data_IF_318267874336
#
_entry.id   IF_318267874336
#
_cell.length_a   1.000
_cell.length_b   1.000
_cell.length_c   1.000
_cell.angle_alpha   90.00
_cell.angle_beta   90.00
_cell.angle_gamma   90.00
#
_symmetry.space_group_name_H-M   'P 1'
#
loop_
_entity.id
_entity.type
_entity.pdbx_description
1 polymer ?
#
# COMPACT_ATOMS: atom_id res chain seq x y z
N UNK A 1 -9.71 18.46 -2.52
CA UNK A 1 -10.07 17.69 -1.25
C UNK A 1 -10.15 18.68 -0.43
N UNK A 2 -11.88 17.98 0.06
CA UNK A 2 -12.27 18.25 1.54
C UNK A 2 -12.67 17.43 2.14
N UNK A 3 -11.51 17.31 2.44
CA UNK A 3 -11.59 16.33 4.21
C UNK A 3 -12.51 16.54 5.12
N UNK A 4 -13.47 17.94 5.44
CA UNK A 4 -14.72 17.80 5.91
C UNK A 4 -15.39 17.06 5.44
N UNK A 5 -15.55 16.34 4.63
CA UNK A 5 -16.20 15.28 3.91
C UNK A 5 -16.10 13.86 4.90
N UNK A 6 -15.14 13.44 5.69
CA UNK A 6 -15.21 12.90 6.09
C UNK A 6 -15.23 12.89 7.59
N UNK A 7 -15.81 14.26 8.20
CA UNK A 7 -16.23 14.73 9.26
C UNK A 7 -17.75 13.36 9.72
N UNK A 8 -17.81 12.84 10.72
CA UNK A 8 -18.98 11.97 11.09
C UNK A 8 -19.25 10.40 10.30
N UNK A 9 -18.10 10.73 9.27
CA UNK A 9 -17.96 9.32 8.96
C UNK A 9 -17.99 7.73 9.47
N UNK A 10 -17.97 6.59 8.93
CA UNK A 10 -17.92 5.83 9.69
C UNK A 10 -17.24 4.88 8.71
N UNK A 11 -15.83 5.45 8.82
CA UNK A 11 -14.38 4.56 8.02
C UNK A 11 -14.10 2.86 8.54
N UNK A 12 -13.91 2.02 8.24
CA UNK A 12 -13.61 0.81 8.28
C UNK A 12 -11.53 0.57 7.23
N UNK A 13 -10.66 0.72 8.30
CA UNK A 13 -9.49 0.48 7.60
C UNK A 13 -8.75 -1.05 8.20
N UNK A 14 -8.69 -1.71 6.71
CA UNK A 14 -7.77 -2.93 7.62
C UNK A 14 -6.87 -2.91 7.25
N UNK A 15 -5.15 -3.06 7.61
CA UNK A 15 -4.09 -3.15 7.72
C UNK A 15 -3.90 -1.65 8.49
N UNK A 16 -4.96 -0.96 9.39
CA UNK A 16 -4.19 -0.11 10.10
C UNK A 16 -3.13 0.13 10.84
N UNK A 17 -2.61 -0.80 11.40
CA UNK A 17 -1.36 -0.76 12.13
C UNK A 17 -0.06 -1.06 11.28
N UNK A 18 -0.27 -0.63 9.90
CA UNK A 18 1.11 -0.52 8.91
C UNK A 18 1.56 0.84 8.56
N UNK A 19 2.03 0.83 7.90
CA UNK A 19 2.56 1.59 7.44
C UNK A 19 1.56 3.05 6.98
N UNK A 20 1.45 2.74 6.00
CA UNK A 20 0.46 3.61 5.07
C UNK A 20 -1.02 3.46 5.72
N UNK A 21 -2.02 2.33 6.65
CA UNK A 21 -2.57 2.01 7.36
C UNK A 21 -2.81 3.42 8.32
N UNK A 22 -1.30 3.96 9.20
CA UNK A 22 -1.31 4.49 10.53
C UNK A 22 -1.48 5.91 9.64
N UNK A 23 -0.54 6.34 8.49
CA UNK A 23 -1.25 7.71 8.13
C UNK A 23 -2.39 7.88 7.82
N UNK A 24 -2.83 6.75 7.00
CA UNK A 24 -4.28 7.21 6.64
C UNK A 24 -5.11 7.23 7.69
N UNK A 25 -5.26 6.75 9.15
CA UNK A 25 -5.69 6.39 10.20
C UNK A 25 -5.91 7.87 10.68
N UNK A 26 -4.41 8.32 10.79
CA UNK A 26 -4.48 9.84 11.26
C UNK A 26 -4.94 10.89 11.20
N UNK A 27 -4.63 10.82 9.24
CA UNK A 27 -5.47 11.46 8.60
C UNK A 27 -6.60 11.74 9.05
N UNK A 28 -7.55 10.65 8.68
CA UNK A 28 -9.01 10.74 8.75
C UNK A 28 -9.65 10.92 10.07
N UNK A 29 -8.49 10.94 11.47
CA UNK A 29 -8.97 11.14 12.67
C UNK A 29 -8.92 12.43 12.63
N UNK A 30 -8.30 12.92 12.17
CA UNK A 30 -7.60 14.54 12.20
C UNK A 30 -9.23 15.28 11.41
N UNK A 31 -9.66 14.29 10.57
CA UNK A 31 -10.67 14.98 9.58
C UNK A 31 -12.03 14.91 10.43
N UNK A 32 -12.26 14.08 11.59
CA UNK A 32 -13.51 14.17 12.62
C UNK A 32 -14.07 12.70 12.02
N UNK A 33 -13.37 11.61 11.51
CA UNK A 33 -14.39 10.69 10.55
C UNK A 33 -14.15 9.39 11.95
N UNK A 34 -15.21 9.10 12.41
CA UNK A 34 -15.48 8.15 13.22
C UNK A 34 -15.20 6.28 12.57
N UNK A 35 -13.57 6.25 12.84
CA UNK A 35 -12.37 5.17 12.46
C UNK A 35 -12.48 3.98 13.48
N UNK A 36 -12.41 2.65 12.28
CA UNK A 36 -12.28 1.56 13.10
C UNK A 36 -11.10 0.79 12.26
N UNK A 37 -10.08 0.43 12.94
CA UNK A 37 -9.58 -0.33 12.12
C UNK A 37 -9.08 -1.84 12.44
N UNK A 38 -9.27 -3.07 11.56
CA UNK A 38 -9.29 -4.37 11.17
C UNK A 38 -7.41 -5.00 10.95
N UNK A 39 -6.48 -5.71 11.41
CA UNK A 39 -5.13 -5.49 11.31
C UNK A 39 -4.97 -6.38 12.27
N UNK A 40 -3.43 -7.56 11.87
CA UNK A 40 -2.99 -8.04 12.37
C UNK A 40 -1.95 -6.81 13.76
N UNK A 41 -1.12 -7.04 14.80
CA UNK A 41 -0.30 -6.52 15.73
C UNK A 41 0.82 -5.53 14.37
N UNK A 42 0.99 -4.48 14.77
CA UNK A 42 2.63 -3.87 13.85
C UNK A 42 3.07 -4.89 13.46
N UNK A 43 3.76 -4.87 12.83
CA UNK A 43 4.68 -5.54 11.97
C UNK A 43 6.52 -5.95 12.28
N UNK A 44 6.17 -4.39 12.92
CA UNK A 44 8.02 -4.13 13.66
C UNK A 44 7.91 -3.47 14.83
N UNK A 45 8.29 -3.22 15.97
CA UNK A 45 8.44 -3.41 17.38
C UNK A 45 8.18 -2.14 17.61
N UNK A 46 9.38 -1.16 17.09
CA UNK A 46 9.27 0.30 16.47
C UNK A 46 8.55 0.54 15.18
N UNK A 47 7.27 1.29 15.31
CA UNK A 47 5.88 2.00 14.35
C UNK A 47 5.48 2.99 14.58
N UNK A 48 4.74 3.45 13.48
CA UNK A 48 4.40 4.41 13.64
C UNK A 48 2.65 4.80 14.35
N UNK A 49 2.41 3.45 14.60
CA UNK A 49 0.81 3.56 15.13
C UNK A 49 1.42 3.24 16.10
N UNK A 50 2.06 3.08 17.49
CA UNK A 50 2.48 3.19 18.75
C UNK A 50 3.12 4.44 18.92
N UNK A 51 4.20 5.02 17.88
CA UNK A 51 4.75 6.15 17.99
C UNK A 51 3.67 7.56 18.25
N UNK A 52 2.53 7.28 17.51
CA UNK A 52 1.73 8.37 17.54
C UNK A 52 0.39 8.22 18.36
N UNK A 53 0.22 7.31 19.23
CA UNK A 53 -1.05 6.92 19.88
C UNK A 53 -1.97 6.87 19.49
N UNK A 54 -1.87 5.96 18.07
CA UNK A 54 -3.19 5.83 16.99
C UNK A 54 -4.52 5.34 17.89
N UNK A 55 -3.89 4.67 18.55
CA UNK A 55 -5.28 3.64 19.07
C UNK A 55 -5.94 4.26 19.96
N UNK A 56 -5.37 5.09 20.69
CA UNK A 56 -6.49 6.25 21.84
C UNK A 56 -7.96 6.97 20.97
N UNK A 57 -7.13 7.16 19.58
CA UNK A 57 -8.27 8.09 18.80
C UNK A 57 -9.49 7.48 18.10
N UNK A 58 -9.40 6.24 17.96
CA UNK A 58 -10.13 5.02 16.87
C UNK A 58 -10.73 3.52 17.82
N UNK A 59 -11.33 3.00 17.15
CA UNK A 59 -11.75 1.72 17.33
C UNK A 59 -10.58 0.56 16.88
N UNK A 60 -9.51 0.12 17.45
CA UNK A 60 -8.56 -0.36 16.72
C UNK A 60 -8.79 -2.36 17.42
N UNK A 61 -9.04 -2.87 16.72
CA UNK A 61 -9.63 -4.11 16.55
C UNK A 61 -8.30 -4.82 15.55
N UNK A 62 -7.40 -6.34 16.74
CA UNK A 62 -6.78 -7.29 16.47
C UNK A 62 -7.25 -7.79 15.50
N UNK A 63 -6.88 -8.82 14.40
CA UNK A 63 -7.61 -9.80 14.29
C UNK A 63 -6.81 -10.22 12.30
N UNK A 64 -7.13 -11.09 11.98
CA UNK A 64 -6.29 -11.73 10.66
C UNK A 64 -7.40 -11.70 9.67
N UNK A 65 -7.17 -10.87 8.57
CA UNK A 65 -7.97 -11.00 7.09
C UNK A 65 -8.55 -12.00 6.83
N UNK A 66 -7.95 -13.15 6.94
CA UNK A 66 -7.96 -14.68 6.73
C UNK A 66 -9.35 -15.07 7.89
N UNK A 67 -9.44 -14.73 8.28
CA UNK A 67 -10.76 -14.64 9.33
C UNK A 67 -12.07 -14.31 9.42
N UNK A 68 -12.60 -14.57 8.23
CA UNK A 68 -14.17 -13.86 8.00
C UNK A 68 -15.31 -13.68 8.95
N UNK A 69 -14.71 -14.77 9.83
CA UNK A 69 -15.93 -14.62 10.82
C UNK A 69 -15.99 -13.15 12.34
N UNK A 70 -14.55 -13.36 12.75
CA UNK A 70 -14.29 -12.08 13.46
C UNK A 70 -14.18 -10.72 12.17
N UNK A 71 -14.04 -10.89 11.10
CA UNK A 71 -14.30 -9.90 10.09
C UNK A 71 -15.62 -9.37 9.66
N UNK A 72 -16.65 -10.11 9.41
CA UNK A 72 -18.23 -9.97 9.68
C UNK A 72 -18.52 -9.07 11.21
N UNK A 73 -18.30 -10.10 12.04
CA UNK A 73 -18.49 -9.16 13.47
C UNK A 73 -17.95 -7.91 13.22
N UNK A 74 -16.95 -7.49 12.79
CA UNK A 74 -16.39 -6.23 12.94
C UNK A 74 -17.09 -5.25 12.25
N UNK A 75 -17.30 -5.65 10.70
CA UNK A 75 -18.48 -5.01 9.73
C UNK A 75 -19.61 -4.67 10.31
N UNK A 76 -20.39 -5.72 11.18
CA UNK A 76 -21.82 -5.25 11.81
C UNK A 76 -21.46 -4.17 13.07
N UNK A 77 -19.99 -4.27 13.93
CA UNK A 77 -20.36 -3.58 15.19
C UNK A 77 -19.70 -2.34 14.19
N UNK A 78 -19.22 -1.82 13.38
CA UNK A 78 -18.49 -0.91 12.41
C UNK A 78 -19.83 0.23 11.95
N UNK A 79 -20.25 -1.12 11.53
CA UNK A 79 -21.56 -0.40 9.83
C UNK A 79 -20.90 0.20 9.01
N UNK A 80 -19.86 0.29 8.72
CA UNK A 80 -18.99 1.21 7.53
C UNK A 80 -19.70 1.68 6.44
N UNK A 81 -19.55 2.82 6.26
CA UNK A 81 -20.07 3.89 5.15
C UNK A 81 -18.69 3.91 3.80
N UNK A 82 -17.53 3.89 4.46
CA UNK A 82 -16.30 3.79 3.63
C UNK A 82 -15.76 2.33 3.63
N UNK A 83 -14.82 1.81 3.05
CA UNK A 83 -13.59 0.60 3.31
C UNK A 83 -12.71 1.46 3.31
N UNK A 84 -11.46 1.20 3.44
CA UNK A 84 -10.23 1.30 2.82
C UNK A 84 -9.37 -0.12 3.16
N UNK A 85 -9.14 -0.98 1.75
CA UNK A 85 -8.64 -1.89 2.29
C UNK A 85 -7.33 -1.96 1.85
N UNK A 86 -6.00 -1.95 3.18
CA UNK A 86 -4.64 -2.04 3.03
C UNK A 86 -3.94 -3.82 3.48
N UNK A 87 -4.71 -3.88 3.87
CA UNK A 87 -4.59 -5.57 4.55
C UNK A 87 -3.51 -6.37 3.76
N UNK A 88 -2.40 -6.49 3.63
CA UNK A 88 -1.60 -7.26 2.85
C UNK A 88 -0.47 -7.85 3.36
N UNK A 89 0.21 -9.34 2.69
CA UNK A 89 1.36 -9.57 2.94
C UNK A 89 2.32 -8.51 1.73
N UNK A 90 2.97 -8.00 2.21
CA UNK A 90 3.51 -6.81 1.20
C UNK A 90 4.96 -6.91 1.20
N UNK A 91 5.63 -8.11 1.59
CA UNK A 91 7.18 -8.23 1.64
C UNK A 91 7.30 -9.32 0.20
N UNK A 92 7.91 -8.76 -0.75
CA UNK A 92 8.52 -10.03 -1.90
C UNK A 92 9.26 -11.41 -1.42
N UNK A 93 9.92 -10.82 -0.42
CA UNK A 93 11.06 -11.66 -0.04
C UNK A 93 10.35 -13.01 0.79
N UNK A 94 9.28 -12.69 1.82
CA UNK A 94 8.38 -13.24 2.27
C UNK A 94 7.18 -14.16 1.43
N UNK A 95 6.87 -13.28 0.14
CA UNK A 95 6.04 -14.46 -0.29
C UNK A 95 6.92 -15.27 -1.39
N UNK A 96 8.01 -15.40 -1.49
CA UNK A 96 8.83 -17.14 -1.59
C UNK A 96 9.44 -17.46 -0.91
N UNK A 97 9.59 -17.03 0.07
CA UNK A 97 9.38 -18.29 1.97
C UNK A 97 8.38 -18.93 2.41
N UNK A 98 6.68 -18.08 1.93
CA UNK A 98 5.67 -18.56 2.20
C UNK A 98 4.31 -18.38 1.17
N UNK A 99 4.52 -18.51 0.20
CA UNK A 99 3.67 -18.23 -0.93
C UNK A 99 1.90 -18.99 -0.98
N UNK A 100 1.90 -19.79 -0.08
CA UNK A 100 0.44 -19.95 0.90
C UNK A 100 -0.24 -18.91 1.43
N UNK A 101 0.26 -18.69 2.29
CA UNK A 101 0.06 -17.64 3.45
C UNK A 101 0.17 -16.27 2.41
N UNK A 102 0.61 -15.77 1.48
CA UNK A 102 0.43 -14.87 0.75
C UNK A 102 -0.63 -14.41 -0.04
N UNK A 103 -0.81 -15.63 -0.73
CA UNK A 103 -2.33 -15.82 -1.92
C UNK A 103 -3.22 -15.86 -0.44
N UNK A 104 -3.09 -16.55 0.12
CA UNK A 104 -4.25 -16.75 1.28
C UNK A 104 -5.06 -15.54 1.84
N UNK A 105 -3.48 -14.26 2.52
CA UNK A 105 -3.70 -12.86 2.88
C UNK A 105 -4.23 -12.15 1.41
N UNK A 106 -3.72 -11.96 0.54
CA UNK A 106 -3.71 -11.24 -0.50
C UNK A 106 -4.98 -11.27 -1.60
N UNK A 107 -5.48 -12.71 -1.47
CA UNK A 107 -6.73 -12.77 -2.43
C UNK A 107 -7.63 -13.25 -1.92
N UNK A 108 -7.36 -14.03 -0.56
CA UNK A 108 -8.62 -14.49 -0.10
C UNK A 108 -9.36 -13.73 0.84
N UNK A 109 -8.05 -12.92 1.48
CA UNK A 109 -8.71 -11.63 2.63
C UNK A 109 -9.31 -10.95 1.74
N UNK A 110 -9.05 -10.28 0.30
CA UNK A 110 -9.42 -9.51 -0.43
C UNK A 110 -11.13 -9.91 -0.44
N UNK A 111 -11.08 -11.39 -0.91
CA UNK A 111 -12.51 -12.07 -1.45
C UNK A 111 -13.35 -12.21 0.09
N UNK A 112 -13.04 -12.06 1.43
CA UNK A 112 -13.25 -12.22 2.50
C UNK A 112 -13.95 -10.26 3.32
N UNK A 113 -13.36 -9.60 2.09
CA UNK A 113 -13.45 -7.80 2.48
C UNK A 113 -14.43 -7.56 1.42
N UNK A 114 -14.06 -8.06 0.74
CA UNK A 114 -15.74 -8.06 -0.38
C UNK A 114 -16.76 -8.51 0.29
N UNK A 115 -16.91 -9.51 0.44
CA UNK A 115 -18.25 -10.90 0.91
C UNK A 115 -18.77 -10.12 2.02
N UNK A 116 -17.72 -9.32 2.61
CA UNK A 116 -18.58 -8.29 4.39
C UNK A 116 -19.13 -7.45 3.75
N UNK A 117 -18.76 -6.68 2.46
CA UNK A 117 -19.29 -5.59 1.70
C UNK A 117 -20.86 -5.97 0.88
N UNK A 118 -20.41 -7.38 0.52
CA UNK A 118 -21.54 -7.62 -0.30
C UNK A 118 -22.97 -8.16 0.92
N UNK A 119 -22.50 -8.63 1.72
CA UNK A 119 -23.50 -9.10 2.54
C UNK A 119 -23.81 -8.53 3.81
N UNK A 120 -23.27 -7.53 4.58
CA UNK A 120 -23.30 -6.59 5.51
C UNK A 120 -22.96 -4.86 5.25
N UNK A 121 -24.14 -4.14 5.86
CA UNK A 121 -23.76 -3.43 5.73
C UNK A 121 -24.33 -2.05 4.86
N UNK A 122 -23.81 -0.56 5.36
CA UNK A 122 -24.39 0.40 4.48
C UNK A 122 -22.85 0.94 3.48
N UNK A 123 -22.43 0.18 3.01
CA UNK A 123 -21.24 0.43 2.58
C UNK A 123 -21.38 1.06 1.43
N UNK A 124 -20.75 2.19 0.77
CA UNK A 124 -20.82 2.98 -0.56
C UNK A 124 -19.37 2.90 -1.26
N UNK A 125 -18.70 3.34 -0.31
CA UNK A 125 -17.42 3.73 -1.18
C UNK A 125 -16.20 2.47 -0.67
N UNK A 126 -15.65 1.96 -1.29
CA UNK A 126 -14.81 0.48 -1.30
C UNK A 126 -13.20 0.92 -1.92
N UNK A 127 -12.37 1.16 -1.61
CA UNK A 127 -10.96 1.24 -2.02
C UNK A 127 -9.80 -0.21 -1.62
N UNK A 128 -9.94 -0.54 -2.76
CA UNK A 128 -8.34 -1.65 -2.71
C UNK A 128 -7.40 -1.35 -3.28
N UNK A 129 -6.26 -0.98 -2.30
CA UNK A 129 -5.09 -0.76 -2.36
C UNK A 129 -4.23 -1.75 -2.94
N UNK A 130 -3.51 -1.63 -4.20
CA UNK A 130 -2.57 -3.27 -4.54
C UNK A 130 -1.23 -2.46 -4.87
N UNK A 131 -0.55 -2.21 -6.00
CA UNK A 131 0.18 -2.14 -6.12
C UNK A 131 0.84 -1.93 -8.04
N UNK A 132 1.75 -1.24 -7.99
CA UNK A 132 2.20 -1.05 -9.49
C UNK A 132 3.22 -2.24 -9.94
N UNK A 133 3.30 -3.27 -9.05
CA UNK A 133 3.94 -4.73 -9.89
C UNK A 133 2.25 -5.65 -10.13
N UNK A 134 1.44 -5.31 -10.62
CA UNK A 134 0.50 -5.90 -10.73
C UNK A 134 0.47 -6.58 -12.38
N UNK A 135 0.81 -5.12 -13.03
CA UNK A 135 1.26 -5.56 -14.60
C UNK A 135 2.13 -7.05 -15.30
N UNK A 136 1.96 -6.99 -15.74
CA UNK A 136 2.95 -8.05 -16.86
C UNK A 136 3.97 -7.28 -16.94
N UNK A 137 5.38 -7.21 -17.08
CA UNK A 137 6.40 -6.76 -16.96
C UNK A 137 6.83 -6.87 -18.70
N UNK A 138 6.72 -5.88 -19.50
CA UNK A 138 7.03 -6.27 -20.60
C UNK A 138 8.27 -5.42 -21.24
N UNK A 139 9.44 -4.92 -20.31
CA UNK A 139 10.93 -4.22 -19.82
C UNK A 139 10.57 -3.17 -21.57
N UNK A 140 9.55 -2.72 -21.64
CA UNK A 140 9.54 -1.72 -22.35
C UNK A 140 9.58 -0.11 -21.84
N UNK A 141 9.81 0.87 -22.86
CA UNK A 141 10.37 2.15 -22.13
C UNK A 141 9.60 3.07 -21.33
N UNK A 142 8.04 2.50 -22.19
CA UNK A 142 6.89 3.47 -21.31
C UNK A 142 5.88 2.54 -20.37
N UNK A 143 5.36 3.56 -19.59
CA UNK A 143 4.63 3.47 -18.15
C UNK A 143 3.37 2.75 -18.58
N UNK A 144 3.11 2.19 -17.31
CA UNK A 144 1.84 1.07 -17.70
C UNK A 144 0.53 1.94 -17.38
N UNK A 145 -0.52 1.30 -18.36
CA UNK A 145 -2.11 2.40 -18.31
C UNK A 145 -2.85 1.39 -17.30
N UNK A 146 -3.87 1.97 -17.02
CA UNK A 146 -4.54 1.19 -15.97
C UNK A 146 -5.09 -0.10 -16.84
N UNK A 147 -5.80 -0.29 -17.74
CA UNK A 147 -5.89 -1.17 -19.18
C UNK A 147 -5.43 -2.42 -19.34
N UNK A 148 -3.80 -2.28 -18.81
CA UNK A 148 -2.79 -2.87 -19.59
C UNK A 148 -3.16 -4.71 -18.70
N UNK A 149 -2.48 -5.68 -19.22
CA UNK A 149 -2.23 -6.82 -18.91
C UNK A 149 -1.96 -7.00 -17.47
N UNK A 150 -2.71 -7.93 -16.75
CA UNK A 150 -2.54 -7.99 -15.01
C UNK A 150 -2.22 -9.59 -15.39
N UNK A 151 -0.47 -9.61 -14.72
CA UNK A 151 0.02 -10.41 -14.40
C UNK A 151 1.57 -10.70 -14.03
N UNK A 152 1.80 -9.97 -12.73
CA UNK A 152 2.71 -10.06 -11.60
C UNK A 152 3.31 -11.24 -11.86
N UNK A 153 4.97 -11.10 -11.82
CA UNK A 153 6.21 -11.77 -11.73
C UNK A 153 6.23 -12.62 -10.51
N UNK A 154 6.01 -12.32 -9.41
CA UNK A 154 6.67 -12.99 -8.25
C UNK A 154 5.61 -13.24 -7.52
N UNK A 155 5.41 -14.54 -6.64
CA UNK A 155 4.13 -14.86 -5.79
C UNK A 155 3.31 -13.61 -4.88
N UNK A 156 4.06 -12.61 -4.61
CA UNK A 156 3.32 -11.14 -3.86
C UNK A 156 2.93 -10.21 -5.21
N UNK A 157 4.00 -9.97 -5.86
CA UNK A 157 3.13 -9.06 -7.68
C UNK A 157 1.70 -9.65 -8.21
N UNK A 158 1.94 -11.53 -8.17
CA UNK A 158 0.74 -12.27 -9.27
C UNK A 158 -0.42 -12.33 -7.97
N UNK A 159 -0.20 -12.13 -6.85
CA UNK A 159 -1.70 -12.14 -5.61
C UNK A 159 -2.26 -10.85 -5.41
N UNK A 160 -1.42 -9.62 -6.16
CA UNK A 160 -2.11 -8.39 -5.75
C UNK A 160 -2.47 -8.53 -7.24
N UNK A 161 -2.12 -8.85 -8.53
CA UNK A 161 -2.74 -9.30 -9.59
C UNK A 161 -4.23 -10.03 -9.68
N UNK A 162 -3.94 -10.95 -8.94
CA UNK A 162 -5.30 -11.49 -8.60
C UNK A 162 -6.28 -10.72 -7.40
N UNK A 163 -5.68 -10.03 -6.76
CA UNK A 163 -6.88 -9.18 -6.19
C UNK A 163 -7.28 -8.26 -6.76
N UNK A 164 -7.14 -7.41 -7.80
CA UNK A 164 -7.34 -6.86 -8.91
C UNK A 164 -8.42 -7.82 -9.53
N UNK A 165 -7.92 -8.85 -10.57
CA UNK A 165 -9.64 -9.62 -10.42
C UNK A 165 -10.31 -10.17 -9.92
N UNK A 166 -10.48 -10.00 -8.95
CA UNK A 166 -11.42 -10.40 -8.11
C UNK A 166 -11.90 -8.95 -7.26
N UNK A 167 -11.70 -8.26 -7.46
CA UNK A 167 -12.15 -6.93 -6.91
C UNK A 167 -13.11 -6.40 -8.63
N UNK A 168 -12.20 -6.88 -9.77
CA UNK A 168 -13.17 -6.33 -11.09
C UNK A 168 -14.82 -7.57 -10.90
N UNK A 169 -14.41 -8.93 -10.79
CA UNK A 169 -15.41 -9.49 -10.43
C UNK A 169 -16.72 -9.34 -9.73
N UNK A 170 -16.42 -8.83 -8.45
CA UNK A 170 -17.37 -8.20 -7.36
C UNK A 170 -17.51 -7.00 -8.02
N UNK A 171 -17.07 -6.16 -8.55
CA UNK A 171 -17.90 -4.82 -8.84
C UNK A 171 -18.57 -5.24 -9.96
N UNK A 172 -18.34 -6.37 -11.08
CA UNK A 172 -19.32 -5.92 -12.76
C UNK A 172 -20.31 -7.01 -11.81
N UNK A 173 -20.43 -8.31 -10.78
CA UNK A 173 -21.10 -8.80 -10.62
C UNK A 173 -22.09 -8.83 -9.13
N UNK A 174 -21.50 -8.26 -8.78
CA UNK A 174 -22.38 -7.60 -7.39
C UNK A 174 -22.98 -6.14 -6.84
N UNK A 175 -22.11 -5.46 -6.97
CA UNK A 175 -21.71 -4.32 -6.67
C UNK A 175 -22.32 -2.79 -7.92
N UNK A 176 -22.51 -3.24 -8.84
CA UNK A 176 -22.92 -2.15 -9.98
C UNK A 176 -24.50 -1.92 -10.16
N UNK A 177 -25.18 -3.21 -9.62
CA UNK A 177 -26.27 -3.02 -8.93
C UNK A 177 -26.72 -2.51 -7.98
N UNK A 178 -26.04 -2.59 -6.92
CA UNK A 178 -26.25 -1.70 -5.81
C UNK A 178 -25.41 -0.46 -5.36
N UNK A 179 -25.47 0.18 -5.74
CA UNK A 179 -24.56 1.61 -5.36
C UNK A 179 -23.42 1.40 -4.49
N UNK A 180 -23.00 0.76 -5.04
CA UNK A 180 -21.79 0.58 -4.54
C UNK A 180 -20.18 0.85 -5.22
N UNK A 181 -19.64 1.81 -5.14
CA UNK A 181 -18.79 2.19 -6.05
C UNK A 181 -17.20 1.48 -5.25
N UNK A 182 -17.06 1.04 -6.02
CA UNK A 182 -15.22 0.23 -6.08
C UNK A 182 -13.97 0.62 -6.68
N UNK A 183 -13.00 1.10 -6.22
CA UNK A 183 -11.89 0.93 -7.10
C UNK A 183 -10.80 0.36 -6.33
N UNK A 184 -9.21 -0.02 -7.29
CA UNK A 184 -8.57 -0.19 -7.12
C UNK A 184 -7.06 0.79 -7.05
N UNK A 185 -6.42 1.08 -6.32
CA UNK A 185 -4.99 1.66 -6.20
C UNK A 185 -3.80 1.36 -6.72
N UNK A 186 -3.60 1.67 -7.41
CA UNK A 186 -2.19 0.99 -7.88
C UNK A 186 -0.58 1.91 -7.43
N UNK A 187 -0.38 1.86 -6.30
CA UNK A 187 1.01 3.01 -5.99
C UNK A 187 2.11 2.35 -5.68
N UNK A 188 3.42 2.66 -6.25
CA UNK A 188 4.69 2.44 -6.32
C UNK A 188 4.95 2.40 -5.13
N UNK A 189 6.48 2.73 -5.01
CA UNK A 189 7.44 2.55 -3.60
C UNK A 189 7.27 3.74 -3.17
N UNK A 190 7.09 3.49 -1.88
CA UNK A 190 6.15 4.99 -0.96
C UNK A 190 6.89 5.08 -0.21
N UNK A 191 7.99 6.24 0.39
CA UNK A 191 8.84 6.28 1.45
C UNK A 191 8.11 7.59 2.59
N UNK A 192 8.80 7.72 4.04
CA UNK A 192 8.09 8.59 4.43
C UNK A 192 8.17 8.26 5.94
N UNK A 193 8.04 9.05 6.75
CA UNK A 193 8.66 9.02 8.71
C UNK A 193 7.55 7.83 9.04
N UNK A 194 7.99 6.88 10.03
CA UNK A 194 7.34 5.87 9.95
C UNK A 194 7.60 4.50 9.60
N UNK A 195 8.03 4.18 8.39
CA UNK A 195 8.08 3.17 8.25
C UNK A 195 9.83 2.80 8.53
N UNK A 196 9.57 1.44 9.29
CA UNK A 196 10.53 0.48 9.63
C UNK A 196 10.85 -0.83 9.30
N UNK A 197 10.36 -1.13 8.15
CA UNK A 197 10.16 -2.69 7.41
C UNK A 197 11.89 -2.46 7.13
N UNK A 198 12.24 -4.07 7.20
CA UNK A 198 13.60 -4.36 6.58
C UNK A 198 12.77 -4.95 5.54
N UNK A 199 14.66 -5.22 4.41
CA UNK A 199 14.41 -5.08 3.03
C UNK A 199 13.61 -3.57 2.46
N UNK A 200 13.03 -2.37 3.00
CA UNK A 200 13.33 -1.31 2.25
C UNK A 200 14.22 -0.31 1.72
N UNK A 201 14.00 0.31 1.04
CA UNK A 201 15.37 1.03 0.83
C UNK A 201 15.61 2.55 1.82
N UNK A 202 15.17 3.14 2.04
CA UNK A 202 14.94 4.32 3.20
C UNK A 202 15.27 3.17 4.58
N UNK A 203 14.61 2.38 4.86
CA UNK A 203 14.87 2.07 6.60
C UNK A 203 16.14 1.19 6.57
N UNK A 204 16.26 0.98 5.36
CA UNK A 204 17.60 0.27 5.73
C UNK A 204 18.90 1.19 5.89
N UNK A 205 18.71 2.14 4.90
CA UNK A 205 19.72 3.28 5.09
C UNK A 205 19.71 4.22 6.11
N UNK A 206 18.96 4.03 6.66
CA UNK A 206 18.92 4.36 7.78
C UNK A 206 19.60 3.68 9.13
N UNK A 207 19.01 2.86 9.20
CA UNK A 207 19.85 1.30 10.19
C UNK A 207 21.12 1.71 10.06
N UNK A 208 21.84 1.69 8.72
CA UNK A 208 23.18 1.49 8.55
C UNK A 208 23.73 2.80 8.50
N UNK A 209 23.24 4.01 8.64
CA UNK A 209 23.58 5.05 9.03
C UNK A 209 23.73 5.43 10.53
N UNK A 210 22.65 4.98 11.12
CA UNK A 210 22.60 4.67 12.67
C UNK A 210 23.92 3.77 13.42
N UNK A 211 24.07 3.01 12.99
CA UNK A 211 25.38 2.15 13.37
C UNK A 211 26.52 2.63 12.87
N UNK A 212 26.62 3.46 11.77
CA UNK A 212 28.48 4.00 10.99
C UNK A 212 28.68 2.55 10.15
N UNK A 213 27.36 1.98 9.31
CA UNK A 213 27.66 0.88 8.64
C UNK A 213 27.48 1.54 7.14
N UNK A 214 28.53 1.12 6.20
CA UNK A 214 28.52 1.20 4.47
C UNK A 214 26.64 1.62 4.64
N UNK A 215 25.85 1.45 3.64
CA UNK A 215 24.87 1.12 2.79
C UNK A 215 24.60 0.24 1.71
N UNK A 216 24.73 -0.64 1.83
CA UNK A 216 25.03 -2.14 0.92
C UNK A 216 23.92 -2.11 -0.11
N UNK A 217 24.01 -1.56 -1.23
CA UNK A 217 22.93 -1.56 -2.32
C UNK A 217 23.27 -3.14 -3.84
N UNK A 218 22.10 -3.52 -3.62
CA UNK A 218 22.36 -4.85 -4.22
C UNK A 218 21.96 -4.58 -5.46
N UNK A 219 20.99 -4.00 -6.22
CA UNK A 219 20.60 -3.13 -7.42
C UNK A 219 20.46 -2.09 -7.65
N UNK A 220 21.67 -1.29 -7.72
CA UNK A 220 22.06 0.33 -7.47
C UNK A 220 21.18 0.91 -9.09
N UNK A 221 21.30 0.02 -10.33
CA UNK A 221 20.69 0.63 -11.44
C UNK A 221 19.13 0.47 -11.76
N UNK A 222 18.46 -0.05 -10.02
CA UNK A 222 16.97 -0.32 -10.34
C UNK A 222 16.11 1.06 -10.21
N UNK A 223 15.74 1.69 -11.23
CA UNK A 223 14.35 2.52 -11.38
C UNK A 223 13.39 2.12 -10.88
N UNK A 224 12.54 3.40 -10.00
CA UNK A 224 11.77 3.32 -9.30
C UNK A 224 10.54 4.66 -8.88
N UNK A 225 9.79 3.68 -9.28
CA UNK A 225 8.69 5.26 -9.07
C UNK A 225 8.52 5.91 -7.17
N UNK A 226 9.56 6.56 -6.80
CA UNK A 226 9.60 6.94 -5.37
C UNK A 226 8.37 7.82 -5.32
N UNK A 227 7.62 7.71 -3.88
CA UNK A 227 6.81 9.09 -3.96
C UNK A 227 6.74 8.77 -2.06
N UNK A 228 6.35 10.28 -2.00
CA UNK A 228 5.84 10.20 -0.11
C UNK A 228 4.32 10.22 0.43
N UNK A 229 4.43 9.29 1.06
CA UNK A 229 3.64 8.19 1.61
C UNK A 229 2.02 9.03 1.93
N UNK A 230 2.16 10.57 2.25
CA UNK A 230 1.38 11.32 1.93
C UNK A 230 0.16 11.15 0.43
N UNK A 231 1.34 11.30 -0.46
CA UNK A 231 0.91 11.21 -1.78
C UNK A 231 -0.29 10.20 -2.00
N UNK A 232 0.02 8.88 -2.16
CA UNK A 232 -1.15 7.95 -2.19
C UNK A 232 -1.92 7.71 -1.08
N UNK A 233 -1.74 8.64 -0.01
CA UNK A 233 -2.64 8.21 0.90
C UNK A 233 -3.73 9.65 0.46
N UNK A 234 -3.30 10.99 0.50
CA UNK A 234 -3.94 11.82 -0.39
C UNK A 234 -5.11 11.18 -1.67
N UNK A 235 -4.42 10.66 -2.67
CA UNK A 235 -4.99 10.12 -3.49
C UNK A 235 -6.13 9.17 -3.30
N UNK A 236 -5.87 8.50 -2.33
CA UNK A 236 -7.04 7.21 -1.61
C UNK A 236 -8.27 7.86 -1.04
N UNK A 237 -7.68 8.86 -0.05
CA UNK A 237 -9.12 9.61 0.43
C UNK A 237 -9.70 10.40 -0.73
N UNK A 238 -8.91 11.03 -1.65
CA UNK A 238 -9.52 11.82 -2.69
C UNK A 238 -10.58 10.71 -3.78
N UNK A 239 -9.97 9.56 -3.99
CA UNK A 239 -10.81 8.46 -5.53
C UNK A 239 -11.97 8.24 -4.45
N UNK A 240 -12.06 7.43 -2.68
CA UNK A 240 -13.07 7.54 -2.12
C UNK A 240 -14.21 8.39 -1.45
N UNK A 241 -13.77 10.03 -2.06
CA UNK A 241 -14.58 10.76 -1.40
C UNK A 241 -15.24 11.00 -2.80
N UNK A 242 -14.86 11.21 -4.06
CA UNK A 242 -15.27 11.61 -5.39
C UNK A 242 -16.40 10.61 -5.41
N UNK A 243 -15.99 8.39 -5.56
CA UNK A 243 -16.58 7.45 -5.89
C UNK A 243 -17.94 7.73 -5.28
N UNK A 244 -17.48 7.65 -3.77
CA UNK A 244 -18.90 8.02 -2.52
C UNK A 244 -19.82 8.41 -3.29
N UNK A 245 -19.88 10.26 -3.84
CA UNK A 245 -20.53 10.90 -4.22
C UNK A 245 -21.50 10.62 -5.81
N UNK A 246 -20.33 10.05 -6.53
CA UNK A 246 -20.29 9.65 -8.08
C UNK A 246 -20.17 8.24 -8.79
N UNK A 247 -20.80 7.46 -8.29
CA UNK A 247 -20.24 5.89 -8.53
C UNK A 247 -19.54 5.42 -10.10
N UNK A 248 -19.71 6.69 -10.77
CA UNK A 248 -19.20 6.26 -12.51
C UNK A 248 -17.92 6.98 -12.23
N UNK A 249 -17.62 7.28 -11.03
CA UNK A 249 -15.99 7.60 -11.33
C UNK A 249 -14.99 6.32 -10.16
N UNK A 250 -15.82 4.86 -10.35
CA UNK A 250 -15.29 3.80 -9.52
C UNK A 250 -14.44 3.05 -10.91
N UNK A 251 -12.89 3.05 -10.68
CA UNK A 251 -12.16 2.25 -11.62
C UNK A 251 -10.57 1.65 -10.95
N UNK A 252 -9.99 1.63 -11.50
CA UNK A 252 -8.28 1.23 -11.47
C UNK A 252 -7.68 2.55 -11.41
N UNK A 253 -6.72 2.50 -11.00
CA UNK A 253 -6.30 4.19 -10.86
C UNK A 253 -4.50 3.89 -10.39
N UNK A 254 -3.60 4.47 -11.24
CA UNK A 254 -2.38 4.32 -11.09
C UNK A 254 -2.05 5.71 -10.44
N UNK A 255 -1.02 5.60 -9.56
CA UNK A 255 -0.56 6.39 -8.35
C UNK A 255 0.88 6.50 -7.82
N UNK A 256 1.25 7.21 -8.69
CA UNK A 256 2.70 7.47 -9.07
C UNK A 256 3.24 8.91 -9.52
N UNK A 257 5.15 9.46 -9.27
CA UNK A 257 5.40 10.45 -9.20
C UNK A 257 5.17 10.43 -10.88
N UNK A 258 5.65 11.84 -11.19
CA UNK A 258 5.71 12.10 -12.81
C UNK A 258 7.21 11.26 -13.05
N UNK A 259 7.49 11.06 -14.43
CA UNK A 259 8.74 10.10 -14.98
C UNK A 259 10.28 11.17 -14.62
N UNK A 260 10.37 12.56 -14.39
CA UNK A 260 11.34 13.22 -14.24
C UNK A 260 11.50 12.54 -12.49
N UNK A 261 10.73 12.19 -11.66
CA UNK A 261 10.81 12.09 -10.53
C UNK A 261 11.18 10.46 -10.20
N UNK A 262 11.14 9.38 -10.87
CA UNK A 262 11.45 8.07 -11.12
C UNK A 262 13.34 7.68 -10.91
N UNK A 263 13.77 7.29 -9.82
CA UNK A 263 15.12 7.66 -9.45
C UNK A 263 15.92 6.36 -9.29
N UNK A 264 17.25 5.91 -9.64
CA UNK A 264 17.46 4.73 -9.38
C UNK A 264 17.86 4.50 -8.25
N UNK A 265 17.52 3.50 -7.55
CA UNK A 265 18.19 2.79 -6.27
C UNK A 265 19.30 3.33 -5.72
N UNK A 266 20.55 3.43 -6.55
CA UNK A 266 21.38 3.87 -6.33
C UNK A 266 21.50 5.59 -6.03
N UNK A 267 20.75 6.57 -6.95
CA UNK A 267 20.39 7.81 -6.69
C UNK A 267 19.72 7.97 -5.22
N UNK A 268 19.06 7.49 -4.98
CA UNK A 268 17.93 7.25 -3.54
C UNK A 268 18.77 7.62 -2.15
N UNK A 269 20.07 6.20 -2.51
CA UNK A 269 20.55 6.41 -1.63
C UNK A 269 21.84 7.10 -1.39
N UNK A 270 22.25 7.86 -2.73
CA UNK A 270 23.22 8.79 -2.38
C UNK A 270 22.53 10.32 -2.01
N UNK A 271 21.44 10.36 -2.65
CA UNK A 271 20.82 11.52 -1.75
C UNK A 271 20.02 11.72 -0.46
N UNK A 272 20.12 10.18 0.29
CA UNK A 272 20.33 9.73 1.54
C UNK A 272 21.28 10.10 1.92
N UNK A 273 22.43 9.70 1.59
CA UNK A 273 23.60 10.04 2.22
C UNK A 273 24.08 11.89 1.88
N UNK A 274 24.02 11.93 1.33
CA UNK A 274 24.09 13.46 1.05
C UNK A 274 23.14 14.39 2.29
N UNK A 275 22.06 14.11 2.58
CA UNK A 275 21.59 14.71 3.36
C UNK A 275 21.62 14.39 4.73
N UNK A 276 21.60 13.14 5.10
CA UNK A 276 22.17 12.61 6.51
C UNK A 276 23.45 13.19 7.01
N UNK A 277 24.23 13.45 5.83
CA UNK A 277 26.04 13.98 6.12
C UNK A 277 25.61 15.53 6.48
N UNK A 278 24.79 16.35 5.64
CA UNK A 278 24.24 17.59 6.12
C UNK A 278 23.77 17.90 7.22
N UNK A 279 22.90 17.00 7.53
CA UNK A 279 22.13 17.24 9.10
C UNK A 279 22.74 17.06 10.28
N UNK A 280 23.49 15.70 10.13
CA UNK A 280 23.92 14.77 11.22
C UNK A 280 25.65 15.34 11.67
N UNK A 281 26.43 15.92 10.48
CA UNK A 281 28.05 15.92 10.59
C UNK A 281 28.74 14.62 10.32
N UNK A 282 28.11 13.05 9.88
CA UNK A 282 28.31 12.38 9.78
C UNK A 282 29.35 12.02 8.70
N UNK A 283 29.55 10.64 8.23
CA UNK A 283 30.23 10.51 6.93
C UNK A 283 29.69 9.11 6.64
N UNK A 284 28.26 9.04 6.06
CA UNK A 284 27.42 7.75 5.50
C UNK A 284 27.70 7.64 4.45
N UNK A 285 28.17 7.11 3.89
CA UNK A 285 28.43 6.56 2.24
C UNK A 285 27.59 4.55 2.04
N UNK A 286 27.63 5.41 0.56
CA UNK A 286 26.39 4.09 0.29
C UNK A 286 27.73 3.76 -1.13
N UNK A 287 27.73 2.06 -0.97
CA UNK A 287 28.29 1.38 -1.92
C UNK A 287 27.25 0.34 -2.59
N UNK A 288 27.75 0.27 -3.93
CA UNK A 288 27.17 -0.51 -4.76
C UNK A 288 27.92 -1.58 -5.07
N UNK A 289 27.07 -3.00 -4.72
CA UNK A 289 27.77 -4.41 -4.72
C UNK A 289 26.64 -4.87 -5.79
N UNK A 290 27.99 -5.13 -6.99
CA UNK A 290 27.21 -6.36 -7.94
C UNK A 290 27.23 -7.46 -7.83
N UNK A 291 26.01 -8.18 -7.07
CA UNK A 291 26.06 -9.33 -7.04
C UNK A 291 25.85 -9.91 -8.75
N UNK A 292 26.77 -10.77 -9.25
CA UNK A 292 27.22 -11.26 -10.54
C UNK A 292 26.19 -12.92 -9.71
N UNK A 293 25.05 -12.80 -9.55
CA UNK A 293 24.15 -14.43 -9.36
C UNK A 293 23.66 -15.03 -10.43
N UNK A 294 23.83 -16.04 -11.02
CA UNK A 294 22.79 -16.18 -12.53
C UNK A 294 21.64 -15.36 -12.50
N UNK A 295 21.04 -15.51 -13.59
CA UNK A 295 19.68 -15.09 -14.10
C UNK A 295 18.63 -15.01 -13.12
N UNK A 296 18.81 -13.93 -12.83
CA UNK A 296 17.40 -13.03 -12.57
C UNK A 296 17.49 -11.40 -12.20
N UNK A 297 18.28 -10.75 -13.37
CA UNK A 297 17.94 -9.64 -13.31
C UNK A 297 16.53 -9.31 -12.97
N UNK A 298 15.96 -8.78 -12.06
CA UNK A 298 14.57 -7.90 -11.93
C UNK A 298 14.67 -6.67 -12.34
N UNK A 299 14.58 -6.70 -14.30
CA UNK A 299 14.78 -5.13 -14.92
C UNK A 299 13.73 -4.93 -14.75
N UNK A 300 13.93 -3.04 -14.68
CA UNK A 300 13.19 -2.19 -13.94
C UNK A 300 11.79 -2.46 -14.59
N UNK A 301 10.89 -2.15 -13.99
CA UNK A 301 9.47 -1.74 -14.10
C UNK A 301 9.31 -0.70 -14.79
N UNK A 302 8.66 -0.67 -15.73
CA UNK A 302 8.83 0.64 -17.22
C UNK A 302 8.57 1.94 -16.02
N UNK A 303 8.96 2.83 -17.11
CA UNK A 303 8.04 4.40 -16.60
C UNK A 303 7.05 4.40 -16.46
N UNK A 304 6.16 5.36 -15.18
CA UNK A 304 5.01 5.77 -15.78
C UNK A 304 4.39 6.96 -16.35
N UNK A 305 3.69 6.71 -17.41
CA UNK A 305 3.33 7.96 -17.86
C UNK A 305 1.26 8.31 -17.44
N UNK A 306 1.22 9.58 -17.18
CA UNK A 306 0.24 10.49 -16.72
C UNK A 306 -1.12 9.30 -17.71
#
# INVERSE_FOLDING_TARGET
MDLAFYRGKRVLVTGHTGFKGSWLCKILINAGAIVTGYSKTPPTDLNLFDICCIKNDMSSIIGDIRDIRALKETFIKSDPEIVFHLAAQPIVRESYKDPLYTYETNVMGTVNVLECVRTLGNVRSVLNVTTDKVYKNNEWEWGYRENEELNGFDPYSNSKSCSELVTDSYKNSFFSARDIAISTMRAGNVIGGGDFAVDRIIPDCVRAAIKGEDIIIRNPLSVRPYQHVLEPVMAYLLVAQEQYKNHELAGNYNVGPDEENCLSTGDIASLFCAKWNEKSGNNCKSTGRFKLSGKQACKSIGKWKK
#
